data_IF_463414957972
#
_entry.id   IF_463414957972
#
_cell.length_a   1.000
_cell.length_b   1.000
_cell.length_c   1.000
_cell.angle_alpha   90.00
_cell.angle_beta   90.00
_cell.angle_gamma   90.00
#
_symmetry.space_group_name_H-M   'P 1'
#
loop_
_entity.id
_entity.type
_entity.pdbx_description
1 polymer ?
#
# COMPACT_ATOMS: atom_id res chain seq x y z
N UNK A 1 -25.82 25.88 -9.51
CA UNK A 1 -25.37 24.71 -9.11
C UNK A 1 -25.46 23.67 -10.68
N UNK A 2 -24.02 23.17 -11.61
CA UNK A 2 -24.13 22.42 -12.38
C UNK A 2 -23.98 21.14 -11.68
N UNK A 3 -25.17 20.16 -12.24
CA UNK A 3 -25.18 18.42 -11.75
C UNK A 3 -24.13 18.21 -12.08
N UNK A 4 -23.13 17.57 -11.28
CA UNK A 4 -21.87 17.04 -11.11
C UNK A 4 -22.86 15.58 -12.29
N UNK A 5 -22.72 15.72 -13.36
CA UNK A 5 -22.85 13.90 -14.02
C UNK A 5 -22.04 13.18 -13.77
N UNK A 6 -22.55 12.13 -12.51
CA UNK A 6 -22.14 10.98 -12.35
C UNK A 6 -21.43 10.63 -13.27
N UNK A 7 -19.89 10.40 -13.73
CA UNK A 7 -19.28 9.65 -14.53
C UNK A 7 -19.83 8.28 -14.23
N UNK A 8 -20.40 7.67 -15.29
CA UNK A 8 -19.81 5.75 -14.90
C UNK A 8 -18.87 5.64 -14.79
N UNK A 9 -18.66 4.55 -14.00
CA UNK A 9 -17.34 3.80 -14.21
C UNK A 9 -17.37 2.93 -15.48
N UNK A 10 -16.35 3.37 -16.57
CA UNK A 10 -15.53 3.12 -17.96
C UNK A 10 -14.78 1.94 -18.00
N UNK A 11 -13.86 2.01 -17.04
CA UNK A 11 -12.56 0.98 -17.54
C UNK A 11 -12.76 0.14 -16.16
N UNK A 12 -11.90 -0.99 -16.59
CA UNK A 12 -11.61 -2.58 -15.86
C UNK A 12 -10.93 -2.20 -14.60
N UNK A 13 -9.66 -1.76 -15.66
CA UNK A 13 -8.27 -1.67 -14.71
C UNK A 13 -7.57 -0.31 -15.52
N UNK A 14 -7.79 0.59 -14.89
CA UNK A 14 -7.07 2.19 -15.04
C UNK A 14 -5.42 2.03 -13.85
N UNK A 15 -4.59 3.22 -14.42
CA UNK A 15 -3.24 3.40 -14.33
C UNK A 15 -3.56 4.57 -14.32
N UNK A 16 -3.19 5.32 -12.74
CA UNK A 16 -2.97 6.94 -12.63
C UNK A 16 -1.34 7.23 -12.72
N UNK A 17 -1.11 8.06 -13.73
CA UNK A 17 0.37 8.52 -13.87
C UNK A 17 0.36 9.79 -13.21
N UNK A 18 0.82 10.06 -12.43
CA UNK A 18 1.38 11.23 -11.69
C UNK A 18 2.73 11.56 -10.97
N UNK A 19 3.24 12.89 -11.73
CA UNK A 19 4.27 13.40 -11.04
C UNK A 19 4.10 14.18 -9.78
N UNK A 20 5.00 13.38 -8.38
CA UNK A 20 4.60 13.74 -7.34
C UNK A 20 5.57 14.60 -6.81
N UNK A 21 5.65 15.63 -6.15
CA UNK A 21 6.49 16.84 -5.70
C UNK A 21 5.63 17.45 -4.13
N UNK A 22 6.37 18.19 -3.26
CA UNK A 22 5.36 18.67 -2.14
C UNK A 22 4.67 19.47 -3.09
N UNK A 23 4.64 20.22 -4.38
CA UNK A 23 3.17 21.40 -4.35
C UNK A 23 1.97 20.51 -4.73
N UNK A 24 2.08 19.13 -5.49
CA UNK A 24 1.28 18.36 -6.35
C UNK A 24 0.79 17.33 -5.23
N UNK A 25 1.60 17.39 -4.19
CA UNK A 25 1.11 16.30 -2.98
C UNK A 25 -0.59 16.50 -2.47
N UNK A 26 -0.84 18.15 -2.25
CA UNK A 26 -2.56 18.72 -2.13
C UNK A 26 -3.06 18.10 -3.18
N UNK A 27 -3.27 17.73 -3.68
CA UNK A 27 -4.00 17.39 -5.04
C UNK A 27 -3.95 16.32 -5.02
N UNK A 28 -3.30 15.27 -5.07
CA UNK A 28 -3.25 13.89 -5.00
C UNK A 28 -4.21 13.17 -4.21
N UNK A 29 -4.96 13.09 -3.38
CA UNK A 29 -6.46 12.68 -2.76
C UNK A 29 -7.08 12.97 -3.84
N UNK A 30 -7.64 14.12 -4.23
CA UNK A 30 -8.85 14.51 -5.48
C UNK A 30 -8.34 13.86 -6.81
N UNK A 31 -7.20 13.95 -7.03
CA UNK A 31 -6.92 13.50 -8.55
C UNK A 31 -7.59 11.38 -8.24
N UNK A 32 -6.88 11.22 -7.30
CA UNK A 32 -6.87 9.55 -6.95
C UNK A 32 -8.92 9.29 -6.79
N UNK A 33 -9.58 10.39 -6.12
CA UNK A 33 -10.94 10.08 -6.18
C UNK A 33 -11.48 9.88 -7.84
N UNK A 34 -10.58 10.95 -8.37
CA UNK A 34 -11.21 11.35 -10.12
C UNK A 34 -11.05 9.97 -10.74
N UNK A 35 -10.24 9.33 -10.98
CA UNK A 35 -9.46 8.34 -11.31
C UNK A 35 -10.33 6.71 -10.93
N UNK A 36 -10.79 6.87 -9.72
CA UNK A 36 -11.59 6.17 -9.07
C UNK A 36 -12.67 6.01 -9.56
N UNK A 37 -13.44 6.97 -9.82
CA UNK A 37 -14.66 7.14 -10.44
C UNK A 37 -14.82 6.67 -11.94
N UNK A 38 -14.03 6.61 -12.52
CA UNK A 38 -13.76 6.32 -14.03
C UNK A 38 -13.16 4.50 -13.90
N UNK A 39 -12.79 4.00 -12.65
CA UNK A 39 -12.32 2.60 -12.86
C UNK A 39 -13.49 1.40 -11.88
N UNK A 40 -13.73 0.76 -12.68
CA UNK A 40 -14.54 -0.38 -12.05
C UNK A 40 -13.80 -1.52 -10.98
N UNK A 41 -12.85 -2.26 -11.38
CA UNK A 41 -12.04 -3.37 -10.32
C UNK A 41 -10.94 -2.62 -10.10
N UNK A 42 -9.95 -1.65 -10.74
CA UNK A 42 -8.66 -1.69 -9.71
C UNK A 42 -8.21 -0.17 -10.73
N UNK A 43 -7.38 0.18 -9.75
CA UNK A 43 -6.78 1.37 -9.88
C UNK A 43 -5.08 1.24 -9.65
N UNK A 44 -4.31 1.44 -10.94
CA UNK A 44 -2.69 1.36 -10.27
C UNK A 44 -2.19 3.28 -10.48
N UNK A 45 -1.92 3.29 -9.34
CA UNK A 45 -1.35 4.54 -9.07
C UNK A 45 0.15 5.02 -9.37
N UNK A 46 0.51 5.09 -10.12
CA UNK A 46 2.31 5.76 -10.22
C UNK A 46 2.55 7.21 -9.45
N UNK A 47 3.21 6.90 -9.10
CA UNK A 47 3.66 8.75 -7.95
C UNK A 47 5.10 8.14 -8.69
N UNK A 48 5.46 9.58 -9.70
CA UNK A 48 6.89 9.81 -9.97
C UNK A 48 7.47 10.46 -9.04
N UNK A 49 8.40 11.04 -8.43
CA UNK A 49 9.46 11.87 -8.30
C UNK A 49 10.62 10.81 -8.05
N UNK A 50 12.54 11.93 -8.28
CA UNK A 50 13.49 11.90 -8.45
C UNK A 50 13.86 11.18 -7.15
N UNK A 51 12.78 12.13 -5.79
CA UNK A 51 13.58 11.32 -4.32
C UNK A 51 12.80 9.96 -4.14
N UNK A 52 12.17 9.28 -5.09
CA UNK A 52 11.66 7.68 -5.17
C UNK A 52 12.64 6.53 -5.76
N UNK A 53 13.86 6.97 -5.90
CA UNK A 53 14.80 6.48 -6.15
C UNK A 53 15.31 5.20 -5.29
N UNK A 54 14.95 3.85 -5.73
CA UNK A 54 15.48 2.74 -4.88
C UNK A 54 16.90 2.14 -5.14
N UNK A 55 17.67 3.06 -5.88
CA UNK A 55 19.15 2.42 -6.31
C UNK A 55 20.03 3.29 -5.15
N UNK A 56 19.39 4.61 -4.56
CA UNK A 56 20.08 5.19 -3.35
C UNK A 56 19.87 4.43 -1.94
N UNK A 57 20.11 3.01 -1.65
CA UNK A 57 20.48 2.18 -0.91
C UNK A 57 20.26 3.19 0.62
N UNK A 58 21.46 4.01 0.92
CA UNK A 58 21.80 4.75 2.07
C UNK A 58 21.01 5.84 2.50
N UNK A 59 19.81 6.32 1.54
CA UNK A 59 18.72 7.05 1.99
C UNK A 59 17.76 6.65 2.45
N UNK A 60 17.47 5.39 2.01
CA UNK A 60 16.08 4.71 1.85
C UNK A 60 15.23 4.84 3.79
N UNK A 61 15.97 4.33 4.26
CA UNK A 61 15.55 4.69 5.69
C UNK A 61 15.57 5.92 6.28
N UNK A 62 16.27 6.70 5.87
CA UNK A 62 16.29 8.33 6.49
C UNK A 62 14.27 8.71 5.84
N UNK A 63 13.98 8.14 4.45
CA UNK A 63 12.92 8.84 3.80
C UNK A 63 11.60 8.08 4.82
N UNK A 64 11.99 7.33 5.35
CA UNK A 64 11.39 6.39 6.24
C UNK A 64 9.40 6.71 6.03
N UNK A 65 9.44 8.31 7.20
CA UNK A 65 8.39 9.21 7.56
C UNK A 65 7.51 10.02 6.50
N UNK A 66 8.29 9.95 5.69
CA UNK A 66 7.93 11.02 4.25
C UNK A 66 7.22 9.80 3.37
N UNK A 67 7.98 8.46 3.06
CA UNK A 67 7.12 7.33 2.53
C UNK A 67 6.07 7.09 2.80
N UNK A 68 5.84 6.52 4.03
CA UNK A 68 4.61 6.14 4.81
C UNK A 68 3.50 6.83 4.89
N UNK A 69 3.95 8.51 5.00
CA UNK A 69 2.85 9.62 4.55
C UNK A 69 2.15 9.55 3.49
N UNK A 70 2.96 9.36 2.37
CA UNK A 70 2.46 9.59 0.99
C UNK A 70 1.64 7.85 1.03
N UNK A 71 2.06 6.81 1.09
CA UNK A 71 1.17 5.87 0.66
C UNK A 71 0.06 5.94 1.92
N UNK A 72 0.12 6.25 3.02
CA UNK A 72 -0.89 6.68 3.70
C UNK A 72 -2.12 7.79 3.21
N UNK A 73 -1.82 8.54 2.53
CA UNK A 73 -2.41 9.77 1.89
C UNK A 73 -3.00 9.14 0.96
N UNK A 74 -2.42 7.99 -0.04
CA UNK A 74 -3.08 7.93 -1.42
C UNK A 74 -4.06 6.42 -0.87
N UNK A 75 -3.66 5.51 0.11
CA UNK A 75 -4.22 4.83 0.32
C UNK A 75 -5.75 5.06 1.02
N UNK A 76 -5.99 5.91 2.07
CA UNK A 76 -7.05 6.27 2.77
C UNK A 76 -7.40 7.27 1.04
N UNK A 77 -7.23 8.08 0.47
CA UNK A 77 -8.00 8.46 -0.47
C UNK A 77 -8.94 7.84 -1.41
N UNK A 78 -8.27 6.40 -1.32
CA UNK A 78 -8.67 5.46 -2.46
C UNK A 78 -9.41 4.49 -1.19
N UNK A 79 -9.46 4.55 -0.29
CA UNK A 79 -10.15 3.52 0.93
C UNK A 79 -11.69 3.77 0.80
N UNK A 80 -11.66 6.06 1.05
CA UNK A 80 -12.81 6.47 1.46
C UNK A 80 -14.00 6.45 0.01
N UNK A 81 -13.51 6.45 -1.27
CA UNK A 81 -14.02 6.43 -2.17
C UNK A 81 -14.75 4.51 -2.45
N UNK A 82 -14.12 3.62 -1.90
CA UNK A 82 -14.48 2.62 -2.34
C UNK A 82 -15.58 2.01 -1.19
N UNK A 83 -15.06 2.89 0.38
CA UNK A 83 -16.17 3.30 0.85
C UNK A 83 -17.66 3.93 0.86
N UNK A 84 -17.19 5.18 0.22
CA UNK A 84 -18.54 5.59 -0.86
C UNK A 84 -19.62 4.68 -1.05
N UNK A 85 -18.77 3.59 -2.06
CA UNK A 85 -18.98 2.80 -3.26
C UNK A 85 -19.57 1.32 -2.33
N UNK A 86 -19.45 1.10 -1.38
CA UNK A 86 -19.74 -0.15 -1.08
C UNK A 86 -19.26 -0.89 -1.74
N UNK A 87 -18.48 -0.92 -1.89
CA UNK A 87 -17.00 -1.56 -2.91
C UNK A 87 -15.77 -2.09 -1.91
N UNK A 88 -15.83 -2.75 -0.96
CA UNK A 88 -14.58 -3.12 -0.34
C UNK A 88 -13.53 -3.66 -0.96
N UNK A 89 -14.27 -4.43 -1.99
CA UNK A 89 -13.30 -5.19 -3.22
C UNK A 89 -12.45 -4.56 -4.38
N UNK A 90 -12.55 -3.34 -4.02
CA UNK A 90 -12.24 -2.60 -5.31
C UNK A 90 -10.69 -2.05 -5.20
N UNK A 91 -9.78 -3.00 -6.02
CA UNK A 91 -8.23 -2.65 -5.73
C UNK A 91 -7.54 -1.52 -6.20
N UNK A 92 -6.72 -1.62 -4.77
CA UNK A 92 -5.91 -0.33 -5.54
C UNK A 92 -4.20 -0.68 -5.20
N UNK A 93 -3.43 0.03 -6.09
CA UNK A 93 -2.04 -0.33 -5.91
C UNK A 93 -1.16 0.86 -5.92
N UNK A 94 -0.65 0.88 -5.42
CA UNK A 94 0.42 2.40 -4.92
C UNK A 94 1.96 1.75 -5.55
N UNK A 95 2.66 2.93 -6.38
CA UNK A 95 4.14 2.03 -6.65
C UNK A 95 4.84 3.75 -6.97
N UNK A 96 5.79 3.56 -6.36
CA UNK A 96 6.70 4.97 -6.08
C UNK A 96 8.14 4.36 -6.90
N UNK A 97 7.91 5.61 -8.47
CA UNK A 97 9.08 5.07 -9.24
C UNK A 97 10.16 6.71 -9.83
N UNK A 98 11.20 6.62 -10.01
CA UNK A 98 11.99 7.57 -9.94
C UNK A 98 11.40 8.45 -11.63
N UNK A 99 11.28 7.51 -12.21
CA UNK A 99 10.87 7.89 -13.84
C UNK A 99 10.03 6.69 -14.79
N UNK A 100 9.52 7.22 -15.53
CA UNK A 100 8.51 6.40 -16.58
C UNK A 100 9.20 4.96 -17.12
N UNK A 101 10.33 5.08 -17.18
CA UNK A 101 11.10 3.53 -17.40
C UNK A 101 11.07 2.74 -16.04
N UNK A 102 11.21 3.07 -15.38
CA UNK A 102 11.32 2.47 -14.29
C UNK A 102 9.73 1.84 -13.69
N UNK A 103 9.07 2.70 -13.91
CA UNK A 103 7.32 2.80 -14.26
C UNK A 103 6.89 1.45 -15.13
N UNK A 104 7.29 1.40 -16.07
CA UNK A 104 7.46 0.57 -17.41
C UNK A 104 8.19 -0.79 -16.78
N UNK A 105 9.04 -1.23 -16.02
CA UNK A 105 9.51 -2.33 -15.57
C UNK A 105 9.11 -2.61 -14.08
N UNK A 106 8.42 -2.10 -13.58
CA UNK A 106 7.37 -2.23 -12.31
C UNK A 106 6.00 -3.15 -12.93
N UNK A 107 5.55 -2.63 -13.82
CA UNK A 107 4.05 -2.53 -14.07
C UNK A 107 4.69 -3.77 -15.32
N UNK A 108 6.01 -4.38 -15.68
CA UNK A 108 5.70 -5.38 -17.10
C UNK A 108 4.81 -6.59 -17.15
N UNK A 109 4.51 -7.17 -15.87
CA UNK A 109 3.23 -8.07 -15.83
C UNK A 109 1.80 -7.59 -15.48
N UNK A 110 1.52 -6.09 -15.35
CA UNK A 110 0.23 -6.11 -15.56
C UNK A 110 -0.66 -5.38 -16.90
N UNK A 111 -1.80 -5.40 -16.22
CA UNK A 111 -2.55 -4.83 -18.07
C UNK A 111 -3.39 -3.83 -17.00
N UNK A 112 -4.09 -2.98 -18.03
CA UNK A 112 -4.88 -1.67 -18.30
C UNK A 112 -5.78 -1.60 -19.27
N UNK A 113 -6.69 -0.48 -18.66
CA UNK A 113 -7.24 -0.39 -20.00
C UNK A 113 -6.97 1.10 -20.54
N UNK A 114 -6.98 2.12 -19.66
CA UNK A 114 -6.93 3.09 -19.99
C UNK A 114 -5.59 3.61 -18.72
N UNK A 115 -4.84 4.68 -19.46
CA UNK A 115 -4.20 5.77 -18.31
C UNK A 115 -4.48 7.19 -18.34
N UNK A 116 -4.63 7.64 -16.73
CA UNK A 116 -5.26 8.28 -16.50
C UNK A 116 -3.84 9.66 -16.17
N UNK A 117 -4.18 10.87 -16.61
CA UNK A 117 -2.96 11.69 -16.68
C UNK A 117 -3.85 13.06 -15.72
N UNK A 118 -3.26 14.22 -15.28
CA UNK A 118 -3.30 15.79 -15.02
C UNK A 118 -3.74 16.01 -16.70
N UNK A 119 -4.20 17.21 -16.51
CA UNK A 119 -4.82 18.24 -17.54
C UNK A 119 -3.21 18.97 -18.30
N UNK A 120 -2.93 18.47 -19.60
CA UNK A 120 -1.66 19.57 -19.86
C UNK A 120 -0.65 18.41 -19.50
N UNK A 121 -0.43 16.70 -18.63
CA UNK A 121 0.16 16.19 -18.99
C UNK A 121 0.62 14.72 -19.99
N UNK A 122 1.42 14.56 -20.41
CA UNK A 122 0.80 13.85 -21.51
C UNK A 122 1.39 12.38 -20.86
N UNK A 123 0.47 11.16 -21.35
CA UNK A 123 1.23 10.29 -20.73
C UNK A 123 2.12 9.56 -21.64
N UNK A 124 3.17 8.88 -20.87
CA UNK A 124 4.65 8.59 -21.17
C UNK A 124 4.08 7.31 -22.14
N UNK A 125 5.22 7.29 -23.22
CA UNK A 125 4.68 6.67 -24.17
C UNK A 125 5.49 5.03 -23.76
N UNK A 126 5.72 4.46 -22.95
CA UNK A 126 6.26 3.33 -22.23
C UNK A 126 5.24 2.62 -21.91
N UNK A 127 4.39 3.71 -21.08
CA UNK A 127 2.86 3.45 -20.10
C UNK A 127 1.63 2.59 -21.55
N UNK A 128 1.80 3.59 -22.36
CA UNK A 128 0.32 3.26 -23.65
C UNK A 128 1.28 3.03 -24.85
N UNK A 129 -0.20 2.24 -25.11
CA UNK A 129 0.05 1.60 -26.22
C UNK A 129 -1.50 1.44 -27.26
N UNK A 130 -1.76 0.97 -28.70
CA UNK A 130 -2.44 1.58 -29.25
C UNK A 130 -4.21 1.02 -28.51
N UNK A 131 -3.72 0.13 -27.43
CA UNK A 131 -4.93 -0.26 -27.30
C UNK A 131 -5.57 0.07 -25.69
N UNK A 132 -4.70 1.29 -25.50
CA UNK A 132 -5.51 2.01 -24.24
C UNK A 132 -5.75 2.92 -24.75
N UNK A 133 -6.73 3.68 -23.91
CA UNK A 133 -7.12 4.87 -23.76
C UNK A 133 -6.44 5.81 -22.55
N UNK A 134 -6.48 6.91 -23.58
CA UNK A 134 -5.64 8.45 -22.62
C UNK A 134 -6.81 9.32 -22.16
N UNK A 135 -7.01 9.32 -20.63
CA UNK A 135 -8.00 10.12 -20.08
C UNK A 135 -7.15 10.96 -19.38
N UNK A 136 -7.52 12.67 -19.81
CA UNK A 136 -6.87 14.01 -19.18
C UNK A 136 -7.82 13.67 -18.04
N UNK A 137 -7.53 14.32 -16.85
CA UNK A 137 -8.53 14.18 -15.73
C UNK A 137 -8.23 15.75 -15.30
N UNK A 138 -9.22 16.72 -14.87
CA UNK A 138 -8.86 18.00 -14.78
C UNK A 138 -7.87 18.41 -13.63
N UNK A 139 -7.12 20.07 -13.56
CA UNK A 139 -6.51 19.69 -12.14
C UNK A 139 -7.27 19.46 -11.21
N UNK A 140 -7.42 19.32 -9.98
CA UNK A 140 -8.02 19.94 -9.05
C UNK A 140 -8.16 21.21 -8.44
N UNK A 141 -9.11 21.28 -8.37
CA UNK A 141 -9.35 22.75 -7.99
C UNK A 141 -9.43 22.87 -6.57
N UNK A 142 -8.85 23.69 -5.66
CA UNK A 142 -9.02 23.77 -4.23
C UNK A 142 -10.67 23.80 -3.82
N UNK A 143 -11.29 23.06 -3.67
CA UNK A 143 -12.52 23.34 -2.82
C UNK A 143 -12.39 24.04 -1.57
N UNK A 144 -12.85 25.51 -1.54
CA UNK A 144 -12.50 26.16 -0.28
C UNK A 144 -12.57 25.84 0.74
N UNK A 145 -11.90 25.53 1.72
CA UNK A 145 -12.31 24.63 3.22
C UNK A 145 -11.29 23.82 3.39
N UNK A 146 -10.52 23.23 2.56
CA UNK A 146 -10.02 21.99 2.61
C UNK A 146 -8.36 22.21 3.10
N UNK A 147 -7.74 23.15 4.13
CA UNK A 147 -6.25 23.05 4.48
C UNK A 147 -5.36 21.61 4.69
N UNK A 148 -5.43 21.27 3.40
CA UNK A 148 -4.60 20.01 3.35
C UNK A 148 -2.99 20.66 2.88
N UNK A 149 -2.03 20.48 4.00
CA UNK A 149 -0.52 21.00 4.39
C UNK A 149 0.19 20.27 3.07
N UNK A 150 1.09 20.56 2.30
CA UNK A 150 2.40 20.53 1.49
C UNK A 150 2.66 18.97 2.21
N UNK A 151 3.05 17.83 1.93
CA UNK A 151 3.68 16.71 2.56
C UNK A 151 5.15 17.01 2.04
N UNK A 152 6.05 18.01 2.67
CA UNK A 152 7.85 18.02 2.85
C UNK A 152 8.16 16.67 3.24
N UNK A 153 9.28 16.99 2.07
CA UNK A 153 10.51 15.87 2.60
C UNK A 153 11.14 16.20 3.31
N UNK A 154 10.71 15.40 4.60
CA UNK A 154 11.48 15.20 6.27
C UNK A 154 12.72 14.04 5.85
N UNK A 155 13.67 13.77 6.56
CA UNK A 155 14.65 13.48 6.30
C UNK A 155 15.00 12.90 8.06
N UNK A 156 14.93 11.56 8.33
CA UNK A 156 15.71 11.25 9.80
C UNK A 156 17.20 11.51 9.68
N UNK A 157 17.40 11.99 10.81
CA UNK A 157 18.74 12.04 11.28
C UNK A 157 19.26 11.17 11.67
N UNK A 158 20.19 10.45 11.61
CA UNK A 158 20.35 9.06 12.44
C UNK A 158 21.76 8.54 11.31
N UNK A 159 22.29 7.30 11.92
CA UNK A 159 22.63 6.56 11.11
C UNK A 159 21.94 5.33 9.67
N UNK A 160 22.82 6.02 9.54
CA UNK A 160 22.10 5.34 7.46
C UNK A 160 22.22 3.99 7.37
N UNK A 161 21.34 3.15 7.80
CA UNK A 161 21.47 1.44 7.56
C UNK A 161 20.77 1.04 6.45
N UNK A 162 21.63 0.03 5.87
CA UNK A 162 21.25 -1.05 4.70
C UNK A 162 20.83 -2.37 5.06
N UNK A 163 19.32 -2.43 5.09
CA UNK A 163 19.29 -3.79 5.48
C UNK A 163 19.29 -4.86 4.02
N UNK A 164 20.02 -5.88 4.08
CA UNK A 164 19.94 -6.84 3.01
C UNK A 164 18.21 -7.66 3.29
N UNK A 165 18.30 -8.09 4.13
CA UNK A 165 17.26 -8.85 4.67
C UNK A 165 16.16 -8.32 5.87
N UNK A 166 14.85 -8.15 5.51
CA UNK A 166 14.03 -7.63 6.45
C UNK A 166 12.44 -8.79 6.41
N UNK A 167 11.98 -8.45 7.77
CA UNK A 167 11.22 -9.62 7.60
C UNK A 167 9.77 -8.49 7.90
N UNK A 168 8.86 -9.32 7.76
CA UNK A 168 6.85 -8.78 8.31
C UNK A 168 6.37 -10.09 8.43
N UNK A 169 5.00 -10.58 9.28
CA UNK A 169 4.29 -11.06 9.38
C UNK A 169 2.90 -10.75 9.41
N UNK A 170 1.99 -11.33 8.74
CA UNK A 170 0.64 -11.18 9.04
C UNK A 170 -0.18 -12.28 8.23
N UNK A 171 -1.78 -11.93 8.59
CA UNK A 171 -2.96 -13.30 7.85
C UNK A 171 -2.93 -12.75 6.23
N UNK A 172 -2.65 -11.37 5.94
CA UNK A 172 -2.29 -10.79 4.43
C UNK A 172 -3.67 -11.72 3.42
N UNK A 173 -4.95 -11.72 4.46
CA UNK A 173 -6.31 -11.83 3.66
C UNK A 173 -7.14 -10.54 3.10
N UNK A 174 -6.99 -10.47 1.92
CA UNK A 174 -7.75 -9.99 1.08
C UNK A 174 -6.95 -8.70 1.09
N UNK A 175 -6.00 -8.43 0.39
CA UNK A 175 -4.67 -7.77 0.23
C UNK A 175 -5.46 -6.25 0.36
N UNK A 176 -5.84 -5.47 1.17
CA UNK A 176 -6.24 -4.00 1.75
C UNK A 176 -5.26 -3.29 1.91
N UNK A 177 -5.90 -1.64 1.76
CA UNK A 177 -4.73 -0.90 2.09
C UNK A 177 -3.71 -1.07 3.31
N UNK A 178 -4.31 -1.39 4.39
CA UNK A 178 -3.13 -1.65 5.43
C UNK A 178 -2.04 -2.28 5.41
N UNK A 179 -2.62 -3.29 4.76
CA UNK A 179 -1.66 -4.50 4.24
C UNK A 179 -0.54 -4.27 3.24
N UNK A 180 -0.88 -3.05 2.68
CA UNK A 180 0.09 -2.83 1.20
C UNK A 180 0.74 -1.73 1.87
N UNK A 181 0.55 -0.97 2.46
CA UNK A 181 1.37 -0.06 3.29
C UNK A 181 2.44 -1.09 4.16
N UNK A 182 2.19 -1.93 4.57
CA UNK A 182 2.89 -2.45 5.56
C UNK A 182 4.10 -3.31 4.90
N UNK A 183 3.64 -4.38 3.50
CA UNK A 183 4.46 -4.41 2.38
C UNK A 183 5.35 -3.48 1.89
N UNK A 184 4.70 -2.25 1.52
CA UNK A 184 5.56 -1.34 0.91
C UNK A 184 6.14 -0.93 1.40
N UNK A 185 6.31 -0.61 2.94
CA UNK A 185 7.40 -0.26 4.03
C UNK A 185 8.49 -1.00 4.03
N UNK A 186 7.95 -2.29 4.52
CA UNK A 186 9.00 -3.68 4.28
C UNK A 186 9.82 -3.89 2.79
N UNK A 187 9.26 -3.61 1.85
CA UNK A 187 10.44 -3.68 0.48
C UNK A 187 11.02 -1.85 0.64
N UNK A 188 10.40 -1.47 0.61
CA UNK A 188 11.23 -0.05 0.88
C UNK A 188 12.66 0.20 0.97
N UNK A 189 12.56 -0.28 2.57
CA UNK A 189 14.04 -0.71 3.10
C UNK A 189 14.92 -1.43 3.12
N UNK A 190 14.29 -2.21 2.15
CA UNK A 190 14.87 -3.66 1.91
C UNK A 190 15.74 -3.89 1.07
N UNK A 191 16.57 -4.09 0.71
CA UNK A 191 17.71 -4.33 -0.51
C UNK A 191 18.03 -5.65 -1.55
N UNK A 192 17.25 -6.84 -0.80
CA UNK A 192 18.20 -8.25 -1.46
C UNK A 192 16.48 -8.84 -1.09
N UNK A 193 16.34 -9.33 -0.02
CA UNK A 193 15.09 -10.35 0.10
C UNK A 193 14.17 -9.88 1.52
N UNK A 194 13.01 -9.66 1.14
CA UNK A 194 12.06 -9.50 2.04
C UNK A 194 11.09 -10.49 2.35
N UNK A 195 10.98 -10.69 3.52
CA UNK A 195 10.87 -12.62 3.94
C UNK A 195 9.36 -11.79 4.75
N UNK A 196 8.10 -12.42 4.36
CA UNK A 196 7.02 -12.15 4.56
C UNK A 196 6.53 -13.77 5.15
N UNK A 197 6.20 -13.51 6.42
CA UNK A 197 5.51 -14.62 7.19
C UNK A 197 3.94 -14.58 7.21
N UNK A 198 3.06 -15.75 6.49
CA UNK A 198 1.85 -15.71 6.02
C UNK A 198 1.21 -16.34 7.04
N UNK A 199 0.26 -16.38 8.25
CA UNK A 199 -0.46 -17.12 8.98
C UNK A 199 -1.11 -18.40 8.52
N UNK A 200 -0.57 -19.61 9.04
CA UNK A 200 -1.10 -20.78 8.13
C UNK A 200 -2.42 -20.60 9.13
N UNK A 201 -3.19 -21.96 8.16
CA UNK A 201 -5.27 -22.00 8.83
C UNK A 201 -5.07 -22.28 9.91
N UNK A 202 -4.18 -23.00 10.63
CA UNK A 202 -3.95 -23.04 12.27
C UNK A 202 -4.46 -22.47 13.07
N UNK A 203 -3.07 -20.94 12.57
CA UNK A 203 -3.43 -19.85 13.35
C UNK A 203 -4.62 -19.05 13.29
N UNK A 204 -5.27 -19.27 12.09
CA UNK A 204 -6.26 -18.65 11.94
C UNK A 204 -7.82 -19.30 12.39
N UNK A 205 -8.01 -20.16 13.36
CA UNK A 205 -9.19 -20.94 13.56
C UNK A 205 -10.16 -19.84 14.17
N UNK A 206 -9.93 -19.14 15.15
CA UNK A 206 -10.32 -18.04 16.05
C UNK A 206 -11.11 -16.95 14.92
N UNK A 207 -10.72 -16.65 13.76
CA UNK A 207 -10.79 -15.85 13.36
C UNK A 207 -12.79 -15.61 12.92
N UNK A 208 -12.67 -14.72 12.55
CA UNK A 208 -14.62 -14.37 12.70
C UNK A 208 -14.49 -14.39 11.19
N UNK A 209 -15.85 -15.05 10.90
CA UNK A 209 -16.31 -15.38 9.01
C UNK A 209 -14.78 -16.02 8.75
N UNK A 210 -14.41 -17.57 9.45
CA UNK A 210 -12.99 -18.11 8.71
C UNK A 210 -13.35 -18.54 7.31
N UNK A 211 -15.08 -18.89 7.00
CA UNK A 211 -15.25 -19.86 5.55
C UNK A 211 -14.87 -18.36 4.73
N UNK A 212 -14.75 -17.25 5.11
CA UNK A 212 -14.35 -16.23 3.88
C UNK A 212 -13.09 -16.00 3.99
N UNK A 213 -12.05 -16.75 4.90
CA UNK A 213 -10.90 -16.60 4.26
C UNK A 213 -10.17 -17.19 2.92
N UNK A 214 -9.47 -16.28 2.62
CA UNK A 214 -8.92 -17.02 1.06
C UNK A 214 -7.57 -17.78 2.06
N UNK A 215 -7.84 -18.74 0.81
CA UNK A 215 -6.49 -19.48 0.57
C UNK A 215 -5.49 -19.45 0.83
N UNK A 216 -4.33 -20.23 1.72
CA UNK A 216 -2.80 -19.38 1.55
C UNK A 216 -2.70 -19.22 0.34
N UNK A 217 -2.40 -20.69 -0.57
CA UNK A 217 -1.49 -20.56 -2.06
C UNK A 217 -2.18 -18.76 -2.45
N UNK A 218 -3.64 -18.41 -2.52
CA UNK A 218 -4.07 -16.99 -3.32
C UNK A 218 -3.54 -15.61 -2.14
N UNK A 219 -3.05 -16.01 -0.85
CA UNK A 219 -2.74 -14.75 -0.14
C UNK A 219 -1.32 -15.01 -0.19
N UNK A 220 -0.48 -15.95 -0.65
CA UNK A 220 0.93 -16.02 -1.05
C UNK A 220 1.42 -15.56 -2.52
N UNK A 221 0.72 -15.87 -3.22
CA UNK A 221 0.88 -15.71 -4.54
C UNK A 221 0.41 -13.90 -4.57
N UNK A 222 -0.60 -13.56 -3.69
CA UNK A 222 -1.44 -11.79 -4.00
C UNK A 222 -0.35 -10.81 -3.56
N UNK A 223 0.67 -11.39 -2.62
CA UNK A 223 1.66 -11.07 -1.77
C UNK A 223 3.18 -10.67 -2.69
N UNK A 224 2.75 -11.94 -3.14
CA UNK A 224 4.47 -12.44 -4.21
C UNK A 224 4.26 -11.49 -5.43
N UNK A 225 2.94 -11.00 -6.00
CA UNK A 225 2.71 -10.20 -7.07
C UNK A 225 2.44 -8.61 -6.81
N UNK A 226 1.79 -8.28 -5.37
CA UNK A 226 2.16 -6.78 -5.11
C UNK A 226 3.90 -6.40 -4.80
N UNK A 227 4.50 -7.36 -4.21
CA UNK A 227 6.30 -7.03 -4.27
C UNK A 227 6.92 -7.26 -5.11
N UNK A 228 6.31 -7.85 -5.98
CA UNK A 228 7.18 -8.10 -7.55
C UNK A 228 6.67 -6.38 -8.19
N UNK A 229 5.46 -6.28 -8.06
CA UNK A 229 5.03 -5.04 -8.77
C UNK A 229 5.76 -3.72 -7.85
N UNK A 230 5.72 -3.61 -6.81
CA UNK A 230 5.91 -2.76 -5.93
C UNK A 230 7.71 -2.16 -6.23
N UNK A 231 8.72 -3.02 -5.97
CA UNK A 231 10.22 -3.49 -5.92
C UNK A 231 10.31 -4.85 -6.78
N UNK A 232 10.77 -4.64 -8.06
CA UNK A 232 11.06 -6.35 -8.88
C UNK A 232 12.69 -6.10 -8.62
N UNK A 233 13.15 -5.64 -7.90
CA UNK A 233 14.72 -5.88 -7.52
C UNK A 233 15.30 -6.05 -6.79
N UNK A 234 13.81 -6.86 -5.47
CA UNK A 234 14.29 -7.46 -4.52
C UNK A 234 13.54 -8.97 -4.65
N UNK A 235 13.74 -10.09 -3.77
CA UNK A 235 13.26 -11.24 -3.49
C UNK A 235 12.64 -11.63 -2.82
N UNK A 236 10.98 -11.98 -3.00
CA UNK A 236 9.95 -11.98 -2.23
C UNK A 236 9.73 -13.53 -1.80
N UNK A 237 10.26 -13.58 -0.49
CA UNK A 237 10.20 -15.00 0.26
C UNK A 237 9.32 -14.80 1.36
N UNK A 238 7.51 -15.31 0.58
CA UNK A 238 6.47 -15.61 1.05
C UNK A 238 6.02 -16.76 1.77
N UNK A 239 6.46 -16.93 2.68
CA UNK A 239 6.31 -17.96 3.65
C UNK A 239 5.37 -18.67 4.25
N UNK A 240 4.46 -19.78 4.51
CA UNK A 240 3.35 -19.81 5.22
C UNK A 240 3.96 -20.66 6.81
N UNK A 241 3.75 -19.44 7.88
CA UNK A 241 4.23 -19.78 9.53
C UNK A 241 2.81 -20.18 9.99
N UNK A 242 3.24 -21.23 10.75
CA UNK A 242 2.60 -22.12 11.83
C UNK A 242 2.88 -21.31 13.17
N UNK A 243 3.53 -20.30 13.46
CA UNK A 243 3.61 -20.06 14.61
C UNK A 243 4.15 -18.57 14.80
N UNK A 244 3.76 -17.49 15.44
CA UNK A 244 3.47 -16.56 15.33
C UNK A 244 4.65 -15.53 15.34
N UNK A 245 6.21 -16.25 15.09
CA UNK A 245 7.34 -16.15 15.19
C UNK A 245 8.29 -16.15 13.64
N UNK A 246 7.86 -17.43 13.25
CA UNK A 246 8.06 -18.03 11.98
C UNK A 246 9.46 -17.42 11.78
N UNK A 247 10.23 -17.28 10.46
CA UNK A 247 11.72 -16.96 10.41
C UNK A 247 12.38 -16.02 10.88
N UNK A 248 11.62 -15.16 12.06
CA UNK A 248 11.74 -14.19 12.47
C UNK A 248 13.04 -14.46 13.98
N UNK A 249 12.73 -15.62 14.10
CA UNK A 249 13.37 -16.47 15.67
C UNK A 249 14.46 -17.20 15.45
N UNK A 250 14.63 -17.68 14.31
CA UNK A 250 15.78 -18.79 13.93
C UNK A 250 16.82 -18.10 12.62
N UNK A 251 16.22 -17.41 11.77
CA UNK A 251 16.74 -16.91 10.63
C UNK A 251 18.07 -15.88 11.03
N UNK A 252 19.13 -15.86 10.55
CA UNK A 252 20.30 -15.38 11.26
C UNK A 252 20.56 -13.79 10.72
N UNK A 253 20.01 -13.59 9.43
CA UNK A 253 20.26 -13.05 8.13
C UNK A 253 19.08 -12.18 8.34
N UNK A 254 18.18 -11.90 8.83
CA UNK A 254 17.19 -11.29 9.52
C UNK A 254 17.69 -9.77 9.61
N UNK A 255 17.93 -8.87 9.24
CA UNK A 255 18.16 -7.37 10.40
C UNK A 255 17.45 -6.24 10.56
N UNK A 256 15.91 -6.53 9.78
CA UNK A 256 14.65 -5.42 10.26
C UNK A 256 13.94 -6.34 10.26
N UNK A 257 12.97 -5.67 11.14
CA UNK A 257 11.11 -6.25 11.51
C UNK A 257 10.67 -5.54 11.07
N UNK A 258 9.48 -5.10 10.25
CA UNK A 258 8.63 -4.45 10.26
C UNK A 258 7.16 -4.78 10.30
N UNK A 259 6.63 -4.12 11.30
CA UNK A 259 5.53 -4.60 12.18
C UNK A 259 4.34 -3.23 12.20
N UNK A 260 3.41 -3.47 12.13
CA UNK A 260 2.08 -2.29 12.49
C UNK A 260 1.77 -2.57 14.23
N UNK A 261 1.17 -0.97 14.66
CA UNK A 261 1.33 -0.97 15.92
C UNK A 261 0.30 -1.95 16.75
N UNK A 262 -0.50 -2.38 16.12
CA UNK A 262 -1.38 -3.72 16.42
C UNK A 262 -0.56 -4.90 16.94
N UNK A 263 0.54 -4.93 15.96
CA UNK A 263 1.20 -6.28 16.03
C UNK A 263 2.70 -6.19 17.43
N UNK A 264 3.41 -4.87 17.23
CA UNK A 264 4.10 -4.65 18.44
C UNK A 264 4.61 -5.51 19.28
N UNK A 265 3.70 -5.91 20.00
CA UNK A 265 3.57 -6.88 21.32
C UNK A 265 4.63 -8.15 20.94
N UNK A 266 4.20 -8.47 19.54
CA UNK A 266 4.97 -9.98 19.68
C UNK A 266 6.42 -9.42 19.02
N UNK A 267 7.20 -8.27 18.89
CA UNK A 267 8.66 -7.75 18.45
C UNK A 267 9.37 -7.88 19.40
N UNK A 268 9.09 -7.62 21.08
CA UNK A 268 9.42 -7.96 21.88
C UNK A 268 9.89 -9.54 22.19
N UNK A 269 8.77 -9.80 22.21
CA UNK A 269 9.22 -11.88 21.86
C UNK A 269 10.07 -12.44 21.47
N UNK A 270 10.08 -11.55 20.17
CA UNK A 270 10.92 -12.14 19.18
C UNK A 270 12.35 -11.62 19.45
N UNK A 271 12.51 -10.23 19.75
CA UNK A 271 13.87 -10.00 20.13
C UNK A 271 14.45 -10.74 21.65
N UNK A 272 13.65 -11.36 22.42
CA UNK A 272 14.06 -12.05 23.53
C UNK A 272 14.24 -13.58 23.30
N UNK A 273 13.33 -14.53 22.76
CA UNK A 273 13.57 -15.42 21.47
C UNK A 273 15.08 -15.34 20.52
N UNK A 274 15.75 -14.28 19.48
CA UNK A 274 16.65 -13.76 19.48
C UNK A 274 17.67 -14.26 20.17
N UNK A 275 17.61 -13.35 21.24
CA UNK A 275 18.65 -13.32 22.46
C UNK A 275 18.88 -14.57 22.91
N UNK A 276 18.09 -15.42 23.34
CA UNK A 276 17.87 -16.99 23.94
C UNK A 276 18.79 -17.81 22.99
N UNK A 277 18.70 -17.37 21.73
CA UNK A 277 19.03 -18.60 20.73
C UNK A 277 20.64 -17.66 20.25
N UNK A 278 21.48 -16.61 20.67
CA UNK A 278 22.03 -15.80 20.08
C UNK A 278 22.86 -15.31 19.13
N UNK A 279 21.24 -15.19 18.49
CA UNK A 279 21.09 -14.71 16.98
C UNK A 279 21.47 -13.00 16.85
N UNK A 280 21.97 -12.65 15.73
CA UNK A 280 21.83 -11.31 15.82
C UNK A 280 20.71 -10.48 16.32
N UNK A 281 20.88 -9.37 16.88
CA UNK A 281 19.41 -8.27 16.95
C UNK A 281 19.15 -7.57 15.64
N UNK A 282 17.30 -7.55 15.47
CA UNK A 282 17.21 -6.70 13.93
C UNK A 282 16.71 -5.54 14.87
N UNK A 283 16.85 -4.50 13.61
CA UNK A 283 16.09 -3.40 13.87
C UNK A 283 14.88 -3.32 13.82
N UNK A 284 13.86 -2.66 14.70
CA UNK A 284 12.43 -2.70 14.88
C UNK A 284 11.78 -1.22 14.05
N UNK A 285 10.86 -1.61 12.88
CA UNK A 285 10.36 -0.48 11.88
C UNK A 285 8.84 -0.65 12.13
N UNK A 286 7.88 0.13 12.93
CA UNK A 286 6.87 0.05 13.62
C UNK A 286 6.07 1.61 12.19
N UNK A 287 5.06 1.03 11.57
CA UNK A 287 3.69 1.40 10.87
C UNK A 287 3.01 1.97 11.77
N UNK A 288 2.86 3.23 11.73
CA UNK A 288 1.60 3.85 12.21
C UNK A 288 0.82 4.63 11.45
N UNK A 289 -0.34 3.82 10.95
CA UNK A 289 -0.81 3.55 10.53
C UNK A 289 -2.39 4.94 10.51
N UNK A 290 -2.20 4.76 11.74
CA UNK A 290 -3.08 5.96 12.83
C UNK A 290 -2.66 7.19 13.22
N UNK A 291 -0.93 7.49 13.25
CA UNK A 291 -0.53 8.95 13.88
C UNK A 291 -1.01 9.84 13.05
N UNK A 292 -1.90 10.65 14.02
CA UNK A 292 -2.73 11.83 13.85
C UNK A 292 -1.97 13.14 13.79
N UNK A 293 -0.42 12.79 13.30
CA UNK A 293 0.32 13.91 14.12
C UNK A 293 1.32 14.04 12.96
N UNK A 294 1.22 13.38 11.59
CA UNK A 294 2.12 14.53 10.56
C UNK A 294 1.03 14.08 9.68
N UNK A 295 -0.08 13.76 9.00
CA UNK A 295 -1.09 14.23 8.04
C UNK A 295 -1.87 15.03 8.69
N UNK A 296 -2.24 16.31 8.69
CA UNK A 296 -3.17 17.01 8.57
C UNK A 296 -4.25 17.21 7.88
N UNK A 297 -4.96 15.90 8.27
CA UNK A 297 -6.14 15.50 7.12
C UNK A 297 -6.96 16.71 8.36
N UNK A 298 -8.18 17.41 7.21
CA UNK A 298 -9.00 17.92 7.92
C UNK A 298 -9.54 17.13 9.14
N UNK A 299 -10.33 18.36 10.47
CA UNK A 299 -10.71 17.75 11.37
C UNK A 299 -11.59 16.43 11.57
N UNK A 300 -12.27 16.48 10.32
CA UNK A 300 -13.22 15.33 10.15
C UNK A 300 -12.30 14.30 10.05
N UNK A 301 -11.12 14.11 9.49
CA UNK A 301 -10.16 13.43 8.98
C UNK A 301 -9.90 12.07 9.75
N UNK A 302 -9.70 12.43 11.49
CA UNK A 302 -9.42 11.50 12.32
C UNK A 302 -10.37 10.39 12.64
N UNK A 303 -11.71 10.90 12.54
CA UNK A 303 -13.01 9.56 12.60
C UNK A 303 -13.16 8.72 11.30
N UNK A 304 -12.73 10.02 10.29
CA UNK A 304 -12.74 9.37 8.69
C UNK A 304 -11.50 8.38 8.78
N UNK A 305 -10.60 8.20 9.25
CA UNK A 305 -9.57 7.57 9.49
C UNK A 305 -10.12 6.00 10.34
N UNK A 306 -10.48 6.51 11.19
CA UNK A 306 -11.20 4.99 11.62
C UNK A 306 -12.26 4.18 11.55
N UNK A 307 -12.95 5.39 10.65
CA UNK A 307 -13.84 4.44 9.95
C UNK A 307 -13.35 4.09 8.56
N UNK A 308 -12.57 4.48 7.59
CA UNK A 308 -11.90 4.06 6.86
C UNK A 308 -10.73 2.67 6.69
N UNK A 309 -10.63 2.27 8.05
CA UNK A 309 -9.94 1.21 8.10
C UNK A 309 -10.46 0.21 7.56
N UNK A 310 -10.14 -0.21 6.41
CA UNK A 310 -10.84 -1.18 5.15
C UNK A 310 -9.87 -2.25 6.52
N UNK A 311 -10.36 -3.64 6.65
CA UNK A 311 -9.65 -4.54 7.19
C UNK A 311 -10.18 -5.83 6.90
N UNK A 312 -9.32 -6.85 6.86
CA UNK A 312 -10.02 -8.34 6.31
C UNK A 312 -10.96 -8.99 7.08
N UNK A 313 -11.16 -8.21 8.33
CA UNK A 313 -12.40 -8.19 9.04
C UNK A 313 -13.94 -7.93 8.66
N UNK A 314 -13.94 -6.74 8.39
CA UNK A 314 -14.73 -5.76 7.38
C UNK A 314 -14.96 -6.27 6.14
N UNK A 315 -14.10 -6.96 5.25
CA UNK A 315 -14.31 -7.62 3.81
C UNK A 315 -15.21 -8.31 4.40
N UNK A 316 -14.69 -9.86 5.20
CA UNK A 316 -15.08 -11.03 5.82
C UNK A 316 -16.87 -11.04 5.73
N UNK A 317 -16.90 -9.57 6.48
CA UNK A 317 -18.67 -9.16 7.63
C UNK A 317 -19.16 -8.85 6.16
N UNK A 318 -18.19 -7.85 4.68
CA UNK A 318 -19.83 -7.64 4.00
C UNK A 318 -20.37 -8.86 3.49
N UNK A 319 -18.79 -9.32 2.43
CA UNK A 319 -19.32 -10.94 2.11
C UNK A 319 -20.31 -11.74 2.60
N UNK A 320 -19.91 -11.87 4.30
CA UNK A 320 -21.11 -12.79 4.64
C UNK A 320 -22.54 -11.93 4.92
N UNK A 321 -22.90 -10.72 4.66
CA UNK A 321 -24.28 -10.08 4.55
C UNK A 321 -24.48 -10.15 3.07
N UNK A 322 -23.15 -9.78 2.13
CA UNK A 322 -24.06 -10.17 0.69
C UNK A 322 -24.27 -11.44 0.65
N UNK A 323 -24.54 -12.84 0.91
CA UNK A 323 -24.76 -13.95 0.53
C UNK A 323 -25.62 -14.35 1.34
N UNK A 324 -26.22 -13.91 2.42
CA UNK A 324 -27.39 -13.57 3.01
C UNK A 324 -28.54 -13.24 3.12
N UNK A 325 -28.04 -11.93 1.87
CA UNK A 325 -29.14 -11.16 1.00
C UNK A 325 -29.36 -11.70 -0.46
N UNK A 326 -28.34 -12.72 -0.79
CA UNK A 326 -29.25 -13.42 -1.99
C UNK A 326 -30.07 -14.83 -1.95
N UNK A 327 -30.05 -15.20 -0.19
CA UNK A 327 -30.48 -16.29 -0.01
C UNK A 327 -31.78 -15.59 -0.16
N UNK A 328 -32.60 -14.73 0.28
CA UNK A 328 -33.96 -14.55 0.19
C UNK A 328 -34.45 -13.31 -0.81
#
# INVERSE_FOLDING_TARGET
MRSMETISPSYGTSLLYYHFDEKSSVHLAETIRLAINQSVQRLIIVLLSPEFDHSQHEHLTSKWDWIQNILVLAYIAAAHVSQDRDDPLFDTDVILVRDSDQAAQHLAHERWDAVFTLEGVPAPKALVNASHDTVSLPAACHTQGSTIHPLKLVTREGKRKIYSVSALGGTFDYLHSGHKILISMGAWITTHRLIVGLSDDELLTRKANKQYIQPITKRTASVAAFVRMFKPSIECDAVAIQDVYGPTAWDPSVQALVVSSETLGGASTVAQLRSERSLPPMDLFVIDVISTSSVVLPERGTAALRDAKMSSTYIREWLARKEGSQEK
#
